data_IF_474678685466
#
_entry.id   IF_474678685466
#
_cell.length_a   1.000
_cell.length_b   1.000
_cell.length_c   1.000
_cell.angle_alpha   90.00
_cell.angle_beta   90.00
_cell.angle_gamma   90.00
#
_symmetry.space_group_name_H-M   'P 1'
#
loop_
_entity.id
_entity.type
_entity.pdbx_description
1 polymer ?
#
# COMPACT_ATOMS: atom_id res chain seq x y z
N UNK A 1 -9.06 26.23 18.93
CA UNK A 1 -8.56 25.43 17.80
C UNK A 1 -9.11 23.63 17.67
N UNK A 2 -8.87 23.32 16.18
CA UNK A 2 -9.66 22.06 16.34
C UNK A 2 -8.64 21.16 16.59
N UNK A 3 -9.13 19.51 17.13
CA UNK A 3 -8.10 18.35 17.52
C UNK A 3 -7.83 18.04 16.14
N UNK A 4 -6.45 17.55 16.33
CA UNK A 4 -5.89 16.37 15.52
C UNK A 4 -6.80 15.02 15.14
N UNK A 5 -6.94 14.50 14.32
CA UNK A 5 -7.50 13.79 13.71
C UNK A 5 -6.77 12.60 13.21
N UNK A 6 -7.12 11.32 13.70
CA UNK A 6 -6.52 10.25 12.90
C UNK A 6 -7.35 10.25 11.43
N UNK A 7 -6.70 9.29 10.62
CA UNK A 7 -6.93 8.67 9.45
C UNK A 7 -7.25 7.60 9.08
N UNK A 8 -7.88 6.80 8.13
CA UNK A 8 -7.17 5.72 7.55
C UNK A 8 -7.40 6.17 5.92
N UNK A 9 -6.75 5.06 5.34
CA UNK A 9 -7.08 4.77 3.82
C UNK A 9 -7.63 3.93 2.89
N UNK A 10 -8.48 4.46 2.31
CA UNK A 10 -9.42 3.12 1.72
C UNK A 10 -8.35 3.29 0.30
N UNK A 11 -8.71 1.94 -0.06
CA UNK A 11 -8.38 1.96 -1.76
C UNK A 11 -9.30 0.98 -1.74
N UNK A 12 -10.23 1.20 -3.23
CA UNK A 12 -11.01 0.61 -3.88
C UNK A 12 -10.46 -0.14 -4.78
N UNK A 13 -10.91 -1.52 -4.80
CA UNK A 13 -9.75 -2.67 -5.85
C UNK A 13 -10.09 -3.62 -6.23
N UNK A 14 -9.92 -4.72 -6.77
CA UNK A 14 -10.70 -5.57 -7.64
C UNK A 14 -9.89 -6.71 -6.49
N UNK A 15 -9.04 -7.19 -5.62
CA UNK A 15 -8.59 -7.92 -5.21
C UNK A 15 -8.06 -7.31 -3.32
N UNK A 16 -9.41 -7.45 -2.88
CA UNK A 16 -8.47 -7.11 -1.21
C UNK A 16 -7.07 -7.17 -0.71
N UNK A 17 -7.51 -8.59 -0.37
CA UNK A 17 -6.68 -9.52 0.76
C UNK A 17 -5.06 -9.08 -0.24
N UNK A 18 -5.02 -9.63 -1.95
CA UNK A 18 -3.73 -9.56 -2.33
C UNK A 18 -3.35 -8.18 -2.62
N UNK A 19 -4.28 -6.96 -2.67
CA UNK A 19 -3.68 -5.78 -2.87
C UNK A 19 -3.03 -5.25 -1.08
N UNK A 20 -3.53 -5.90 -0.23
CA UNK A 20 -3.36 -5.33 1.34
C UNK A 20 -1.95 -6.29 1.75
N UNK A 21 -1.72 -7.18 1.27
CA UNK A 21 -0.19 -7.70 1.47
C UNK A 21 0.55 -7.22 0.98
N UNK A 22 0.21 -7.07 -0.11
CA UNK A 22 1.34 -5.72 -1.35
C UNK A 22 1.70 -4.82 -0.48
N UNK A 23 0.82 -3.86 -0.04
CA UNK A 23 1.04 -3.13 1.02
C UNK A 23 1.60 -3.46 1.91
N UNK A 24 1.35 -4.72 2.90
CA UNK A 24 2.22 -5.15 3.76
C UNK A 24 3.82 -4.77 3.75
N UNK A 25 4.03 -5.09 2.29
CA UNK A 25 5.99 -5.49 1.85
C UNK A 25 6.25 -4.07 1.90
N UNK A 26 5.30 -3.33 0.93
CA UNK A 26 5.83 -1.88 0.40
C UNK A 26 6.52 -1.02 2.57
N UNK A 27 5.54 -1.08 3.24
CA UNK A 27 5.04 -0.39 4.19
C UNK A 27 5.42 -1.00 6.05
N UNK A 28 6.00 -2.48 5.64
CA UNK A 28 5.96 -3.28 6.63
C UNK A 28 4.88 -3.24 7.88
N UNK A 29 3.78 -3.10 7.31
CA UNK A 29 2.89 -3.34 7.67
C UNK A 29 2.35 -4.67 7.69
N UNK A 30 1.24 -4.84 8.99
CA UNK A 30 0.92 -6.21 9.48
C UNK A 30 -0.71 -6.35 8.75
N UNK A 31 -1.51 -7.47 8.74
CA UNK A 31 -2.41 -8.30 8.58
C UNK A 31 -2.81 -8.25 9.88
N UNK A 32 -3.98 -7.22 10.11
CA UNK A 32 -4.50 -7.13 11.76
C UNK A 32 -5.18 -8.59 12.00
N UNK A 33 -5.48 -8.90 13.35
CA UNK A 33 -6.13 -10.01 13.98
C UNK A 33 -7.72 -9.94 13.00
N UNK A 34 -8.48 -11.43 12.55
CA UNK A 34 -9.61 -11.51 11.92
C UNK A 34 -10.52 -10.84 12.64
N UNK A 35 -12.02 -10.49 12.33
CA UNK A 35 -12.96 -10.04 13.02
C UNK A 35 -12.99 -10.64 14.64
N UNK A 36 -13.83 -10.34 15.34
CA UNK A 36 -14.19 -11.42 16.42
C UNK A 36 -15.16 -11.98 16.36
N UNK A 37 -14.95 -12.74 16.84
CA UNK A 37 -15.40 -14.28 17.11
C UNK A 37 -15.39 -15.38 15.67
N UNK A 38 -14.40 -14.76 15.31
CA UNK A 38 -13.36 -15.62 14.30
C UNK A 38 -11.72 -16.21 14.41
N UNK A 39 -11.32 -17.41 14.47
CA UNK A 39 -9.94 -17.59 14.75
C UNK A 39 -8.77 -17.38 13.49
N UNK A 40 -9.69 -17.32 12.32
CA UNK A 40 -8.71 -17.30 11.19
C UNK A 40 -9.81 -16.32 9.97
N UNK A 41 -9.05 -15.27 9.32
CA UNK A 41 -9.58 -14.87 7.87
C UNK A 41 -10.12 -15.89 7.52
N UNK A 42 -9.56 -17.14 6.63
CA UNK A 42 -10.66 -18.16 6.00
C UNK A 42 -11.98 -18.68 7.03
N UNK A 43 -11.91 -18.56 8.27
CA UNK A 43 -13.35 -18.49 8.86
C UNK A 43 -14.11 -17.70 8.29
N UNK A 44 -13.46 -16.41 8.78
CA UNK A 44 -14.14 -15.41 8.45
C UNK A 44 -14.97 -14.78 6.92
N UNK A 45 -13.89 -15.61 5.85
CA UNK A 45 -14.32 -15.47 4.54
C UNK A 45 -15.64 -16.03 4.30
N UNK A 46 -15.67 -17.91 4.87
CA UNK A 46 -16.15 -18.55 4.89
C UNK A 46 -17.68 -18.45 5.37
N UNK A 47 -17.91 -17.76 6.26
CA UNK A 47 -18.73 -17.18 6.94
C UNK A 47 -19.80 -16.46 5.89
N UNK A 48 -19.16 -15.62 5.25
CA UNK A 48 -19.68 -14.36 4.99
C UNK A 48 -20.63 -14.96 3.73
N UNK A 49 -21.87 -14.50 3.29
CA UNK A 49 -22.56 -14.77 1.74
C UNK A 49 -21.30 -14.69 0.76
N UNK A 50 -22.00 -15.54 -0.28
CA UNK A 50 -20.71 -15.69 -1.35
C UNK A 50 -20.40 -14.85 -1.89
N UNK A 51 -21.31 -13.46 -2.54
CA UNK A 51 -21.21 -12.32 -3.04
C UNK A 51 -19.65 -11.45 -2.28
N UNK A 52 -20.22 -11.98 -0.52
CA UNK A 52 -19.22 -11.04 0.44
C UNK A 52 -18.36 -11.24 0.63
N UNK A 53 -17.67 -12.66 0.15
CA UNK A 53 -16.51 -13.18 0.53
C UNK A 53 -15.66 -12.54 -0.35
N UNK A 54 -14.42 -11.92 0.60
CA UNK A 54 -13.47 -11.11 0.28
C UNK A 54 -13.68 -10.00 -0.46
N UNK A 55 -14.66 -9.13 0.02
CA UNK A 55 -15.33 -8.18 0.11
C UNK A 55 -13.97 -6.62 0.22
N UNK A 56 -13.74 -7.12 1.51
CA UNK A 56 -12.89 -6.21 1.95
C UNK A 56 -11.30 -7.07 2.59
N UNK A 57 -10.21 -6.04 2.77
CA UNK A 57 -9.61 -7.36 3.78
C UNK A 57 -8.77 -5.45 4.08
N UNK A 58 -7.61 -5.92 5.12
CA UNK A 58 -6.81 -4.04 6.20
C UNK A 58 -5.53 -4.79 5.98
N UNK A 59 -4.94 -3.89 6.21
CA UNK A 59 -3.42 -4.32 6.84
C UNK A 59 -3.36 -2.86 7.86
N UNK A 60 -2.73 -2.80 8.61
CA UNK A 60 -2.16 -1.64 9.76
C UNK A 60 -0.74 -1.55 9.97
N UNK A 61 -0.28 -0.58 10.45
CA UNK A 61 0.96 0.19 11.14
C UNK A 61 1.15 -0.83 12.85
N UNK A 62 1.81 -2.02 13.03
CA UNK A 62 1.96 -2.41 14.50
C UNK A 62 2.31 -1.62 15.40
N UNK A 63 3.10 -0.47 15.22
CA UNK A 63 3.50 0.41 15.55
C UNK A 63 2.21 1.65 16.78
N UNK A 64 1.19 1.57 15.42
CA UNK A 64 -0.49 2.22 16.04
C UNK A 64 0.61 4.06 15.62
N UNK A 65 1.34 3.71 14.45
CA UNK A 65 1.43 5.73 14.47
C UNK A 65 1.11 5.81 13.05
N UNK A 66 1.48 4.98 12.22
CA UNK A 66 0.64 5.04 11.03
C UNK A 66 -0.86 4.51 10.30
N UNK A 67 -1.25 5.30 9.75
CA UNK A 67 -2.65 5.38 9.27
C UNK A 67 -2.98 3.60 9.00
N UNK A 68 -3.80 3.02 9.05
CA UNK A 68 -4.70 2.27 8.95
C UNK A 68 -4.89 1.93 7.54
N UNK A 69 -4.71 1.14 6.51
CA UNK A 69 -5.37 0.87 5.11
C UNK A 69 -6.12 -0.08 4.73
N UNK A 70 -7.49 0.21 3.97
CA UNK A 70 -8.38 -0.40 3.74
C UNK A 70 -8.81 -0.68 2.59
N UNK A 71 -9.06 -1.85 2.01
CA UNK A 71 -9.10 -2.25 0.81
C UNK A 71 -10.31 -3.16 0.64
N UNK A 72 -11.06 -2.48 -0.39
CA UNK A 72 -13.29 -2.27 -0.55
C UNK A 72 -12.83 -2.85 -2.13
N UNK A 73 -13.71 -4.09 -2.12
CA UNK A 73 -13.86 -4.67 -3.81
C UNK A 73 -14.76 -3.53 -4.42
N UNK A 74 -14.46 -3.04 -5.76
CA UNK A 74 -15.51 -2.32 -6.31
C UNK A 74 -15.38 -3.03 -7.83
N UNK A 75 -16.59 -3.25 -8.82
CA UNK A 75 -16.82 -3.27 -9.84
C UNK A 75 -15.84 -2.20 -10.81
N UNK A 76 -15.85 -1.43 -10.25
CA UNK A 76 -15.03 -0.18 -11.70
C UNK A 76 -13.44 -0.38 -11.44
N UNK A 77 -12.77 -0.74 -12.83
CA UNK A 77 -11.60 -0.66 -12.51
C UNK A 77 -10.95 0.35 -12.58
N UNK A 78 -9.36 0.42 -12.28
CA UNK A 78 -8.52 1.96 -12.60
C UNK A 78 -8.68 2.34 -13.97
N UNK A 79 -9.28 3.41 -13.97
CA UNK A 79 -9.33 4.25 -15.61
C UNK A 79 -8.66 5.02 -15.99
N UNK A 80 -8.41 5.86 -14.53
CA UNK A 80 -7.42 7.26 -14.65
C UNK A 80 -6.36 7.22 -14.03
N UNK A 81 -5.25 8.46 -13.91
CA UNK A 81 -4.73 8.46 -12.79
C UNK A 81 -4.98 9.18 -11.91
N UNK A 82 -4.30 8.54 -10.54
CA UNK A 82 -4.58 9.01 -9.13
C UNK A 82 -4.62 9.83 -8.78
N UNK A 83 -5.58 10.76 -8.58
CA UNK A 83 -5.44 12.16 -7.41
C UNK A 83 -4.34 12.25 -6.26
N UNK A 84 -4.90 11.02 -5.51
CA UNK A 84 -3.87 10.88 -4.58
C UNK A 84 -3.18 9.77 -4.79
N UNK A 85 -1.70 10.02 -4.51
CA UNK A 85 -1.06 9.23 -4.32
C UNK A 85 -0.30 9.14 -2.83
N UNK A 86 0.30 7.96 -2.53
CA UNK A 86 1.71 7.85 -1.36
C UNK A 86 2.54 7.87 -1.37
N UNK A 87 3.64 8.76 -1.06
CA UNK A 87 4.85 8.79 -0.53
C UNK A 87 5.48 7.82 0.09
N UNK A 88 5.86 6.82 -0.21
CA UNK A 88 6.49 6.04 0.77
C UNK A 88 7.90 6.43 0.74
N UNK A 89 8.10 6.66 2.54
CA UNK A 89 9.73 7.12 3.02
C UNK A 89 10.93 6.69 2.92
N UNK A 90 11.49 6.23 1.66
CA UNK A 90 12.78 5.17 1.66
C UNK A 90 13.95 5.81 2.15
N UNK A 91 14.12 7.05 1.62
CA UNK A 91 15.98 7.18 1.76
C UNK A 91 15.61 8.98 2.72
N UNK A 92 14.92 8.97 3.12
CA UNK A 92 14.82 10.38 4.75
C UNK A 92 16.38 10.50 5.44
N UNK A 93 16.22 11.37 4.77
CA UNK A 93 17.59 12.27 5.50
C UNK A 93 19.29 11.80 4.31
N UNK A 94 18.98 11.11 3.55
CA UNK A 94 20.47 11.02 2.19
C UNK A 94 19.75 11.62 1.25
N UNK A 95 20.73 11.88 0.45
CA UNK A 95 20.91 13.17 -0.83
C UNK A 95 22.06 12.26 -1.77
N UNK A 96 21.66 12.94 -2.84
CA UNK A 96 22.88 12.59 -3.59
C UNK A 96 22.83 11.13 -4.41
N UNK A 97 23.67 10.28 -5.12
CA UNK A 97 24.48 9.16 -4.90
C UNK A 97 23.59 7.99 -3.72
N UNK A 98 23.84 8.38 -2.46
CA UNK A 98 23.45 7.48 -1.43
C UNK A 98 21.86 7.29 -1.41
N UNK A 99 20.80 8.81 -1.73
CA UNK A 99 19.51 8.67 -1.78
C UNK A 99 19.21 7.73 -3.48
N UNK A 100 19.92 8.27 -4.37
CA UNK A 100 19.08 7.48 -5.27
C UNK A 100 19.84 5.73 -5.31
N UNK A 101 20.75 5.16 -4.27
CA UNK A 101 20.98 3.66 -4.32
C UNK A 101 19.58 3.20 -3.63
N UNK A 102 19.45 3.86 -2.71
CA UNK A 102 18.43 3.74 -1.23
C UNK A 102 16.77 3.22 -2.08
N UNK A 103 16.93 4.30 -3.18
CA UNK A 103 15.35 4.36 -3.96
C UNK A 103 15.57 3.26 -4.60
N UNK A 104 16.67 2.71 -5.71
CA UNK A 104 16.89 2.01 -6.35
C UNK A 104 16.79 0.74 -6.15
N UNK A 105 17.35 0.26 -4.83
CA UNK A 105 16.98 -0.87 -3.86
C UNK A 105 16.17 -1.22 -3.73
N UNK A 106 15.02 -0.57 -2.79
CA UNK A 106 13.62 -0.40 -2.49
C UNK A 106 12.79 -1.19 -3.97
N UNK A 107 13.10 -0.35 -5.05
CA UNK A 107 12.90 -0.29 -6.54
C UNK A 107 12.70 -2.05 -6.75
N UNK A 108 13.91 -2.45 -6.64
CA UNK A 108 13.87 -3.56 -7.25
C UNK A 108 13.49 -4.97 -6.30
N UNK A 109 13.61 -4.35 -4.93
CA UNK A 109 12.56 -5.60 -4.14
C UNK A 109 11.20 -5.70 -4.05
N UNK A 110 10.94 -4.58 -4.34
CA UNK A 110 9.59 -4.28 -4.67
C UNK A 110 8.72 -5.03 -6.48
N UNK A 111 9.88 -4.78 -7.35
CA UNK A 111 9.37 -5.63 -8.91
C UNK A 111 9.01 -7.00 -8.94
N UNK A 112 9.78 -8.14 -8.19
CA UNK A 112 9.51 -9.50 -7.82
C UNK A 112 8.24 -9.55 -7.45
N UNK A 113 7.76 -8.51 -6.37
CA UNK A 113 5.98 -8.52 -5.79
C UNK A 113 5.22 -7.80 -6.41
N UNK A 114 5.57 -7.40 -7.48
CA UNK A 114 4.54 -7.30 -8.78
C UNK A 114 4.28 -5.38 -8.96
N UNK A 115 5.39 -4.55 -8.29
CA UNK A 115 5.49 -3.09 -8.35
C UNK A 115 5.91 -3.25 -9.80
N UNK A 116 5.33 -1.72 -10.84
CA UNK A 116 5.93 -1.33 -11.86
C UNK A 116 6.79 -0.17 -11.60
N UNK A 117 8.22 -0.47 -11.87
CA UNK A 117 8.99 0.57 -12.22
C UNK A 117 8.15 1.52 -13.37
N UNK A 118 8.01 3.02 -13.16
CA UNK A 118 7.37 3.89 -13.96
C UNK A 118 8.68 4.52 -14.77
N UNK A 119 9.45 5.20 -13.93
CA UNK A 119 10.59 5.83 -14.26
C UNK A 119 11.37 6.42 -12.95
N UNK A 120 12.33 7.07 -13.28
CA UNK A 120 13.58 7.55 -11.88
C UNK A 120 13.45 8.53 -11.96
N UNK A 121 13.31 9.98 -11.37
CA UNK A 121 13.33 11.21 -11.29
C UNK A 121 14.80 11.78 -10.11
N UNK A 122 15.63 12.14 -10.82
CA UNK A 122 17.15 12.51 -10.40
C UNK A 122 17.39 14.08 -11.04
N UNK A 123 17.74 14.93 -9.73
CA UNK A 123 18.15 15.81 -9.88
C UNK A 123 19.43 16.20 -9.57
N UNK A 124 20.26 15.27 -8.92
CA UNK A 124 21.77 15.71 -8.46
C UNK A 124 21.38 15.51 -6.83
N UNK A 125 20.62 15.80 -6.15
CA UNK A 125 20.88 16.02 -4.42
C UNK A 125 19.12 15.12 -4.58
N UNK A 126 18.15 15.33 -4.94
CA UNK A 126 17.16 14.65 -4.88
C UNK A 126 16.84 13.55 -6.28
N UNK A 127 16.07 13.02 -5.64
CA UNK A 127 15.46 11.78 -6.74
C UNK A 127 14.19 11.06 -5.76
N UNK A 128 13.96 10.52 -6.99
CA UNK A 128 12.07 9.89 -6.60
C UNK A 128 11.82 8.46 -7.58
N UNK A 129 11.29 7.73 -7.03
CA UNK A 129 10.84 6.76 -8.25
C UNK A 129 9.06 6.28 -8.44
N UNK A 130 8.79 6.87 -8.89
CA UNK A 130 7.30 6.98 -9.23
C UNK A 130 6.95 5.16 -9.79
N UNK A 131 5.94 4.71 -9.04
CA UNK A 131 5.62 2.87 -9.20
C UNK A 131 4.21 2.95 -9.34
N UNK A 132 3.65 1.35 -9.75
CA UNK A 132 2.24 1.27 -10.16
C UNK A 132 2.73 -0.05 -8.67
N UNK A 133 1.48 -0.10 -8.07
CA UNK A 133 1.31 -1.08 -7.67
C UNK A 133 0.49 -2.36 -8.02
N UNK A 134 0.03 -3.56 -7.43
CA UNK A 134 -0.38 -4.51 -8.19
C UNK A 134 -1.56 -4.26 -8.79
N UNK A 135 -2.14 -3.33 -8.56
CA UNK A 135 -3.30 -3.11 -9.33
C UNK A 135 -3.26 -1.63 -10.11
N UNK A 136 -2.19 -1.29 -10.67
CA UNK A 136 -2.32 0.24 -11.05
C UNK A 136 -2.15 1.27 -10.44
N UNK A 137 -2.23 1.26 -9.08
CA UNK A 137 -2.29 2.29 -8.46
C UNK A 137 -0.85 2.84 -8.49
N UNK A 138 -0.93 4.55 -8.84
CA UNK A 138 0.28 4.95 -8.70
C UNK A 138 0.72 5.51 -7.03
N UNK A 139 2.20 5.23 -6.44
CA UNK A 139 3.07 5.46 -5.81
C UNK A 139 4.33 5.89 -5.94
N UNK A 140 4.95 6.31 -4.93
CA UNK A 140 6.47 7.11 -5.33
C UNK A 140 7.41 6.42 -4.30
N UNK A 141 8.49 6.18 -4.35
CA UNK A 141 9.79 6.11 -3.81
C UNK A 141 10.76 7.34 -3.52
N UNK A 142 10.29 7.40 -1.96
CA UNK A 142 10.49 8.98 -1.53
C UNK A 142 12.08 9.21 -0.55
#
# INVERSE_FOLDING_TARGET
MPAIRKFQVTFDCAEPERLARFWCEVLGYVVPPPPEGFDTWDDFRSAQPPGRRGAWFACEDPTGAGPRLYFRRVPEGKAAKNRVHLDVRVATGLVGAERLAALEAECARLTPLGAVHVRTLYDGNDACIPMLDIEGNEFCLD
#
